data_IF_694954121417
#
_entry.id   IF_694954121417
#
_cell.length_a   1.000
_cell.length_b   1.000
_cell.length_c   1.000
_cell.angle_alpha   90.00
_cell.angle_beta   90.00
_cell.angle_gamma   90.00
#
_symmetry.space_group_name_H-M   'P 1'
#
loop_
_entity.id
_entity.type
_entity.pdbx_description
1 polymer ?
#
# COMPACT_ATOMS: atom_id res chain seq x y z
N UNK A 1 -20.91 -66.66 -12.24
CA UNK A 1 -21.09 -65.90 -11.45
C UNK A 1 -20.40 -64.97 -11.29
N UNK A 2 -21.31 -63.53 -11.75
CA UNK A 2 -21.03 -62.36 -12.27
C UNK A 2 -20.48 -61.64 -10.90
N UNK A 3 -19.75 -61.05 -10.56
CA UNK A 3 -19.41 -59.98 -9.48
C UNK A 3 -19.88 -58.70 -10.01
N UNK A 4 -21.06 -58.20 -9.50
CA UNK A 4 -21.59 -56.47 -9.60
C UNK A 4 -20.93 -55.53 -8.65
N UNK A 5 -19.81 -54.85 -9.32
CA UNK A 5 -18.38 -54.09 -8.63
C UNK A 5 -19.55 -52.96 -8.20
N UNK A 6 -20.09 -52.46 -6.87
CA UNK A 6 -20.54 -51.19 -6.39
C UNK A 6 -19.90 -49.99 -6.79
N UNK A 7 -19.63 -49.60 -7.83
CA UNK A 7 -19.40 -48.06 -7.55
C UNK A 7 -20.17 -47.22 -6.84
N UNK A 8 -19.36 -47.09 -5.89
CA UNK A 8 -19.47 -45.96 -5.02
C UNK A 8 -19.30 -44.66 -5.27
N UNK A 9 -20.38 -43.68 -5.47
CA UNK A 9 -19.91 -42.36 -6.07
C UNK A 9 -19.98 -41.73 -4.55
N UNK A 10 -18.93 -41.32 -4.13
CA UNK A 10 -19.18 -40.46 -3.38
C UNK A 10 -18.82 -39.10 -3.55
N UNK A 11 -19.81 -38.79 -4.19
CA UNK A 11 -20.41 -36.93 -4.38
C UNK A 11 -19.44 -36.24 -3.21
N UNK A 12 -18.06 -36.01 -2.75
CA UNK A 12 -17.65 -35.51 -2.10
C UNK A 12 -17.29 -34.01 -2.59
N UNK A 13 -18.53 -33.70 -2.71
CA UNK A 13 -18.68 -31.90 -3.41
C UNK A 13 -17.83 -31.65 -2.39
N UNK A 14 -16.37 -31.49 -2.84
CA UNK A 14 -15.44 -29.95 -2.01
C UNK A 14 -16.09 -28.72 -2.35
N UNK A 15 -17.27 -28.24 -1.20
CA UNK A 15 -17.61 -27.12 -1.33
C UNK A 15 -16.56 -26.52 -1.49
N UNK A 16 -16.25 -25.66 -2.10
CA UNK A 16 -14.85 -24.73 -1.79
C UNK A 16 -15.31 -23.65 -0.84
N UNK A 17 -14.62 -23.85 0.48
CA UNK A 17 -14.93 -22.95 0.98
C UNK A 17 -14.82 -21.21 1.06
N UNK A 18 -15.64 -20.74 0.73
CA UNK A 18 -15.56 -19.44 0.26
C UNK A 18 -14.79 -18.58 1.10
N UNK A 19 -13.10 -18.88 0.50
CA UNK A 19 -12.32 -17.64 1.25
C UNK A 19 -12.91 -16.68 1.06
N UNK A 20 -13.17 -15.71 2.78
CA UNK A 20 -13.69 -14.40 2.36
C UNK A 20 -12.69 -13.80 1.77
N UNK A 21 -13.16 -12.78 0.82
CA UNK A 21 -13.29 -12.13 -0.06
C UNK A 21 -11.78 -11.32 0.48
N UNK A 22 -10.44 -11.10 0.01
CA UNK A 22 -9.46 -10.69 -0.30
C UNK A 22 -10.00 -9.19 -0.10
N UNK A 23 -10.67 -8.20 0.58
CA UNK A 23 -10.69 -7.08 0.27
C UNK A 23 -9.53 -6.18 -0.51
N UNK A 24 -9.59 -5.80 -1.62
CA UNK A 24 -8.18 -5.30 -2.02
C UNK A 24 -8.36 -3.64 -1.65
N UNK A 25 -7.48 -3.44 -0.44
CA UNK A 25 -7.50 -2.12 -0.16
C UNK A 25 -7.16 -1.34 -1.17
N UNK A 26 -8.12 -0.61 -1.45
CA UNK A 26 -7.52 0.50 -2.40
C UNK A 26 -6.78 1.65 -1.77
N UNK A 27 -5.75 1.58 -2.21
CA UNK A 27 -4.69 2.57 -1.73
C UNK A 27 -4.86 3.86 -2.58
N UNK A 28 -5.72 4.82 -2.07
CA UNK A 28 -5.54 6.08 -2.74
C UNK A 28 -3.97 6.88 -3.03
N UNK A 29 -3.88 7.13 -3.97
CA UNK A 29 -3.06 7.44 -4.34
C UNK A 29 -2.71 9.70 -4.43
N UNK A 30 -2.42 10.43 -3.55
CA UNK A 30 -2.12 11.38 -3.87
C UNK A 30 -0.87 12.25 -3.84
N UNK A 31 -0.71 13.72 -4.42
CA UNK A 31 0.40 14.02 -4.76
C UNK A 31 0.76 14.79 -3.16
N UNK A 32 2.25 14.06 -2.57
CA UNK A 32 2.80 14.75 -1.32
C UNK A 32 3.94 15.53 -2.16
N UNK A 33 3.67 16.98 -1.95
CA UNK A 33 4.56 18.36 -2.27
C UNK A 33 5.98 18.35 -1.09
N UNK A 34 6.38 18.70 -1.75
CA UNK A 34 8.03 18.89 -0.52
C UNK A 34 8.02 20.14 -0.12
N UNK A 35 8.22 21.09 0.71
CA UNK A 35 8.85 22.54 0.76
C UNK A 35 9.89 22.61 -0.28
N UNK A 36 10.11 24.02 -0.54
CA UNK A 36 11.28 24.64 -1.36
C UNK A 36 12.29 23.72 -0.96
N UNK A 37 12.96 23.21 -1.70
CA UNK A 37 14.74 22.32 -1.11
C UNK A 37 15.41 22.98 -2.42
N UNK A 38 16.81 22.72 -1.66
CA UNK A 38 18.02 23.06 -2.68
C UNK A 38 18.21 21.56 -3.94
N UNK A 39 18.68 22.04 -4.92
CA UNK A 39 18.95 21.09 -5.51
C UNK A 39 19.78 19.51 -4.85
N UNK A 40 20.67 19.74 -4.52
CA UNK A 40 20.88 18.40 -3.44
C UNK A 40 20.14 17.41 -2.94
N UNK A 41 19.58 18.44 -2.11
CA UNK A 41 18.12 17.70 -1.73
C UNK A 41 17.06 17.18 -2.74
N UNK A 42 16.84 17.97 -3.88
CA UNK A 42 16.01 17.15 -4.84
C UNK A 42 16.41 16.09 -4.88
N UNK A 43 17.79 16.24 -5.77
CA UNK A 43 18.19 14.64 -6.23
C UNK A 43 18.56 13.78 -5.18
N UNK A 44 18.31 13.78 -3.85
CA UNK A 44 18.43 13.12 -3.24
C UNK A 44 16.85 12.18 -2.98
N UNK A 45 15.93 13.02 -2.81
CA UNK A 45 14.75 12.63 -2.76
C UNK A 45 14.33 12.15 -3.96
N UNK A 46 14.76 12.19 -5.47
CA UNK A 46 14.44 11.35 -6.68
C UNK A 46 15.31 10.25 -6.14
N UNK A 47 16.22 9.96 -5.51
CA UNK A 47 16.75 8.84 -5.70
C UNK A 47 16.21 7.58 -4.32
N UNK A 48 15.62 8.30 -3.84
CA UNK A 48 15.45 7.58 -2.22
C UNK A 48 13.91 6.82 -2.95
N UNK A 49 13.13 8.14 -3.40
CA UNK A 49 11.73 7.46 -3.69
C UNK A 49 12.08 6.55 -4.83
N UNK A 50 12.59 7.25 -6.26
CA UNK A 50 13.03 6.25 -7.01
C UNK A 50 13.47 4.63 -6.77
N UNK A 51 13.99 4.09 -6.15
CA UNK A 51 14.66 3.29 -5.44
C UNK A 51 13.80 2.33 -4.88
N UNK A 52 12.64 3.23 -4.47
CA UNK A 52 11.18 2.93 -3.39
C UNK A 52 9.83 2.13 -4.96
N UNK A 53 10.15 2.60 -6.29
CA UNK A 53 9.44 2.88 -7.01
C UNK A 53 8.11 3.54 -6.91
N UNK A 54 8.35 5.08 -6.48
CA UNK A 54 7.12 5.99 -6.27
C UNK A 54 7.77 6.76 -7.72
N UNK A 55 6.17 7.47 -7.95
CA UNK A 55 6.18 8.93 -8.94
C UNK A 55 7.05 9.89 -8.78
N UNK A 56 7.92 10.79 -9.69
CA UNK A 56 8.47 11.39 -9.05
C UNK A 56 8.05 12.63 -9.94
N UNK A 57 8.03 13.54 -9.72
CA UNK A 57 7.62 15.28 -10.14
C UNK A 57 8.72 16.17 -9.86
N UNK A 58 9.62 16.48 -10.78
CA UNK A 58 10.83 17.80 -10.34
C UNK A 58 10.22 19.02 -11.10
N UNK A 59 10.09 19.70 -10.58
CA UNK A 59 9.50 21.37 -11.05
C UNK A 59 10.50 22.26 -10.32
N UNK A 60 10.64 23.45 -11.38
CA UNK A 60 11.28 24.83 -11.02
C UNK A 60 10.47 25.44 -10.16
N UNK A 61 11.04 26.24 -9.03
CA UNK A 61 10.18 27.57 -8.78
C UNK A 61 10.19 28.69 -9.74
N UNK A 62 9.45 29.34 -9.89
CA UNK A 62 9.20 30.51 -10.56
C UNK A 62 10.67 31.40 -10.37
N UNK A 63 11.29 31.40 -9.02
CA UNK A 63 12.39 32.02 -8.55
C UNK A 63 13.71 31.73 -8.71
N UNK A 64 13.84 30.60 -9.85
CA UNK A 64 14.81 29.85 -10.10
C UNK A 64 15.53 29.34 -9.05
N UNK A 65 15.63 29.82 -7.94
CA UNK A 65 16.38 29.03 -6.24
C UNK A 65 15.93 27.85 -5.60
N UNK A 66 14.98 27.27 -5.71
CA UNK A 66 14.23 26.07 -5.13
C UNK A 66 13.71 25.37 -6.03
N UNK A 67 13.84 24.11 -6.04
CA UNK A 67 13.39 22.57 -6.58
C UNK A 67 11.96 22.04 -5.77
N UNK A 68 10.81 22.42 -6.21
CA UNK A 68 9.60 21.93 -5.44
C UNK A 68 9.65 20.16 -6.53
N UNK A 69 9.63 19.40 -5.78
CA UNK A 69 9.30 17.67 -5.52
C UNK A 69 8.23 17.57 -5.22
N UNK A 70 6.98 17.13 -5.92
CA UNK A 70 6.17 16.24 -5.78
C UNK A 70 6.17 14.56 -6.09
N UNK A 71 5.39 13.93 -4.75
CA UNK A 71 5.47 12.59 -5.00
C UNK A 71 4.28 12.10 -5.09
N UNK A 72 4.29 11.08 -5.43
CA UNK A 72 3.22 10.34 -5.70
C UNK A 72 3.01 8.98 -4.59
N UNK A 73 2.46 9.59 -3.23
CA UNK A 73 2.28 8.30 -2.19
C UNK A 73 0.74 7.64 -2.53
N UNK A 74 0.60 6.46 -1.85
CA UNK A 74 -0.05 5.57 -1.58
C UNK A 74 -0.56 6.03 -0.04
N UNK A 75 -1.74 6.39 -0.17
CA UNK A 75 -2.02 7.09 1.76
C UNK A 75 -3.43 6.12 2.38
N UNK A 76 -3.34 5.59 3.19
CA UNK A 76 -4.53 4.82 3.58
C UNK A 76 -5.50 5.73 4.40
N UNK A 77 -7.01 5.68 4.03
CA UNK A 77 -7.43 6.86 4.66
C UNK A 77 -7.79 6.29 6.20
N UNK A 78 -7.22 5.14 6.66
CA UNK A 78 -7.39 4.81 8.32
C UNK A 78 -6.58 4.98 8.70
N UNK A 79 -6.90 5.79 9.59
CA UNK A 79 -6.08 6.44 10.69
C UNK A 79 -4.79 4.88 10.87
N UNK A 80 -3.12 5.66 11.46
CA UNK A 80 -2.43 4.26 11.77
C UNK A 80 -3.02 3.73 13.38
N UNK A 81 -2.80 2.26 13.34
CA UNK A 81 -3.11 1.41 14.54
C UNK A 81 -2.51 2.16 15.47
N UNK A 82 -3.22 2.86 16.64
CA UNK A 82 -2.54 3.28 17.20
C UNK A 82 -2.09 2.34 18.72
N UNK A 83 -0.99 2.90 18.57
CA UNK A 83 0.40 1.86 19.19
C UNK A 83 -0.35 1.61 21.00
N UNK A 84 0.26 0.83 21.83
CA UNK A 84 -0.06 0.35 22.91
C UNK A 84 1.00 0.65 23.55
N UNK A 85 1.96 1.24 23.32
CA UNK A 85 3.83 1.05 23.66
C UNK A 85 3.30 2.39 24.78
N UNK A 86 2.55 3.64 24.68
CA UNK A 86 3.02 4.67 25.43
C UNK A 86 1.76 5.08 25.84
N UNK A 87 0.35 4.47 25.35
CA UNK A 87 -0.77 4.67 26.48
C UNK A 87 -1.01 3.78 27.39
N UNK A 88 -1.26 5.05 28.45
CA UNK A 88 -1.76 4.25 29.78
C UNK A 88 -2.87 4.23 30.26
N UNK A 89 -3.02 3.50 30.93
CA UNK A 89 -4.76 2.89 31.46
C UNK A 89 -5.42 4.11 31.74
N UNK A 90 -4.84 4.87 32.29
CA UNK A 90 -5.88 6.48 32.75
C UNK A 90 -6.21 6.96 31.99
N UNK A 91 -5.74 6.96 30.62
CA UNK A 91 -6.26 7.56 29.53
C UNK A 91 -7.47 6.99 28.66
N UNK A 92 -7.80 5.87 29.14
CA UNK A 92 -8.73 5.24 28.20
C UNK A 92 -10.10 5.83 28.38
#
# INVERSE_FOLDING_TARGET
MAHKTKLHNSDNSAAFASRHGRRSHVFKSDWYQHPPCTEEQAEWLIQCYGRRGYEVKKALSLDYRHWIISVRLPYSERPPHPSRTFQQRIWR
#
